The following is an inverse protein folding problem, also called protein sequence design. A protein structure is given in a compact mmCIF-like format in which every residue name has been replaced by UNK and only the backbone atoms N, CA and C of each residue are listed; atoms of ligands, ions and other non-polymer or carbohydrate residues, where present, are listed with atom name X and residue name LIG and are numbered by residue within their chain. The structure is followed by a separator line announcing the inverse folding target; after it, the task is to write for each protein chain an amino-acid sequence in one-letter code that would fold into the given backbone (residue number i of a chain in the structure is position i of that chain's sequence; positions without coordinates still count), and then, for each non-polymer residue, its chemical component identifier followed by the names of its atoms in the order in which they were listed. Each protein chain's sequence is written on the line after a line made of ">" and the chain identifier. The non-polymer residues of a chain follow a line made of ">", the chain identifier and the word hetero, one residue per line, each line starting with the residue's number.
data_IF_112230543191
#
_entry.id   IF_112230543191
#
_cell.length_a   1.000
_cell.length_b   1.000
_cell.length_c   1.000
_cell.angle_alpha   90.00
_cell.angle_beta   90.00
_cell.angle_gamma   90.00
#
_symmetry.space_group_name_H-M   'P 1'
#
loop_
_entity.id
_entity.type
_entity.pdbx_description
1 polymer ?
#
# COMPACT_ATOMS: atom_id res chain seq x y z
N UNK A 1 9.32 -11.45 6.02
CA UNK A 1 9.57 -11.30 4.98
C UNK A 1 9.09 -9.87 4.05
N UNK A 2 10.00 -9.32 3.50
CA UNK A 2 9.56 -7.91 2.63
C UNK A 2 8.73 -7.91 1.75
N UNK A 3 8.26 -7.14 1.52
CA UNK A 3 7.55 -6.69 0.20
C UNK A 3 7.58 -5.22 -0.32
N UNK A 4 7.63 -5.22 -1.41
CA UNK A 4 7.62 -4.05 -2.42
C UNK A 4 6.59 -3.76 -3.03
N UNK A 5 5.48 -2.86 -2.68
CA UNK A 5 4.47 -2.57 -2.89
C UNK A 5 4.20 -1.07 -3.55
N UNK A 6 4.04 -1.04 -5.04
CA UNK A 6 3.38 0.06 -5.73
C UNK A 6 1.81 0.21 -5.96
N UNK A 7 1.50 1.04 -5.46
CA UNK A 7 -0.51 1.11 -5.56
C UNK A 7 -0.75 2.37 -6.45
N UNK A 8 -0.77 2.12 -7.66
CA UNK A 8 -1.62 3.15 -8.41
C UNK A 8 -3.03 3.39 -8.78
N UNK A 9 -3.47 4.32 -9.10
CA UNK A 9 -4.64 4.79 -9.12
C UNK A 9 -4.79 5.85 -10.49
N UNK A 10 -5.85 5.09 -11.29
CA UNK A 10 -6.52 6.68 -12.43
C UNK A 10 -6.80 7.81 -12.00
N UNK A 11 -6.85 8.65 -12.80
CA UNK A 11 -7.16 10.24 -12.66
C UNK A 11 -8.66 9.68 -12.18
N UNK A 12 -9.41 9.34 -12.43
CA UNK A 12 -11.04 9.14 -12.01
C UNK A 12 -11.19 8.42 -11.07
N UNK A 13 -10.30 7.60 -10.28
CA UNK A 13 -10.41 6.95 -8.71
C UNK A 13 -8.83 7.76 -7.77
N UNK A 14 -8.79 9.12 -8.32
CA UNK A 14 -7.61 9.82 -7.55
C UNK A 14 -8.51 10.41 -6.14
N UNK A 15 -7.51 9.92 -4.96
CA UNK A 15 -8.18 9.80 -3.94
C UNK A 15 -7.94 11.84 -3.25
N UNK A 16 -7.19 12.50 -4.31
CA UNK A 16 -6.48 13.79 -4.10
C UNK A 16 -8.12 14.62 -3.96
N UNK A 17 -9.08 14.16 -4.63
CA UNK A 17 -10.52 15.61 -4.29
C UNK A 17 -11.69 14.66 -3.72
N UNK A 18 -11.10 13.37 -3.18
CA UNK A 18 -12.28 12.41 -2.31
C UNK A 18 -11.85 12.02 -0.97
N UNK A 19 -12.64 12.71 -0.25
CA UNK A 19 -12.50 12.91 1.45
C UNK A 19 -12.69 11.69 2.05
N UNK A 20 -13.47 10.92 0.89
CA UNK A 20 -14.26 9.76 1.99
C UNK A 20 -13.35 8.32 1.38
N UNK A 21 -12.70 8.30 0.06
CA UNK A 21 -11.68 7.55 -0.21
C UNK A 21 -10.48 8.04 0.27
N UNK A 22 -9.88 9.45 0.64
CA UNK A 22 -8.70 9.05 1.24
C UNK A 22 -9.20 8.87 2.66
N UNK A 23 -10.10 8.97 3.01
CA UNK A 23 -10.44 8.40 4.46
C UNK A 23 -9.94 6.92 4.81
N UNK A 24 -11.01 5.94 3.64
CA UNK A 24 -10.42 4.46 3.54
C UNK A 24 -9.15 4.28 3.21
N UNK A 25 -8.24 4.97 2.31
CA UNK A 25 -6.85 4.30 2.48
C UNK A 25 -6.21 4.78 3.38
N UNK A 26 -6.70 5.92 4.92
CA UNK A 26 -5.81 6.11 5.41
C UNK A 26 -6.18 5.19 6.75
N UNK A 27 -7.31 5.11 6.89
CA UNK A 27 -7.80 3.50 7.56
C UNK A 27 -7.26 2.41 7.36
N UNK A 28 -7.47 1.86 6.29
CA UNK A 28 -6.41 0.60 5.76
C UNK A 28 -4.82 0.45 6.20
N UNK A 29 -4.66 1.53 5.64
CA UNK A 29 -3.06 1.79 6.29
C UNK A 29 -2.83 1.85 8.03
N UNK A 30 -3.88 2.37 8.98
CA UNK A 30 -3.61 2.60 9.88
C UNK A 30 -3.88 1.18 10.37
N UNK A 31 -4.97 0.60 9.93
CA UNK A 31 -5.73 -1.13 10.29
C UNK A 31 -3.82 -2.13 9.90
N UNK A 32 -3.39 -1.92 9.10
CA UNK A 32 -1.97 -2.97 8.66
C UNK A 32 -1.42 -3.84 9.72
N UNK A 33 -1.10 -2.98 10.84
CA UNK A 33 -0.50 -3.62 11.85
C UNK A 33 -1.74 -4.63 12.89
N UNK A 34 -3.01 -4.59 12.70
CA UNK A 34 -3.60 -5.64 12.84
C UNK A 34 -4.01 -6.76 12.39
N UNK A 35 -3.34 -6.34 11.07
CA UNK A 35 -3.71 -7.63 9.80
C UNK A 35 -2.23 -8.49 9.89
N UNK A 36 -1.25 -7.73 10.59
CA UNK A 36 -0.62 -8.78 10.20
C UNK A 36 1.01 -8.08 9.88
N UNK A 37 0.78 -7.06 9.21
CA UNK A 37 1.67 -6.14 8.13
C UNK A 37 2.13 -4.90 9.14
N UNK A 38 3.45 -5.17 8.47
CA UNK A 38 4.16 -3.55 9.60
C UNK A 38 4.80 -2.50 8.09
N UNK A 39 4.27 -1.55 8.36
CA UNK A 39 4.57 -0.90 6.52
C UNK A 39 5.92 -0.28 7.51
N UNK A 40 7.07 0.04 6.83
CA UNK A 40 8.50 0.46 6.90
C UNK A 40 8.78 1.88 6.74
N UNK A 41 7.98 1.91 5.27
CA UNK A 41 8.05 2.91 4.30
C UNK A 41 6.48 3.23 3.76
N UNK A 42 6.67 4.51 3.39
CA UNK A 42 5.49 4.97 2.95
C UNK A 42 5.39 6.30 2.29
N UNK A 43 5.62 5.94 0.98
CA UNK A 43 5.70 7.34 -0.05
C UNK A 43 5.17 7.49 -0.86
N UNK A 44 4.45 8.94 -1.39
CA UNK A 44 3.80 8.70 -2.50
C UNK A 44 4.04 9.56 -3.48
N UNK A 45 3.42 9.89 -4.87
CA UNK A 45 4.16 10.71 -6.12
C UNK A 45 2.32 11.13 -6.24
N UNK A 46 1.70 12.67 -5.93
CA UNK A 46 0.22 12.85 -6.68
C UNK A 46 0.86 12.66 -7.97
N UNK A 47 1.43 13.89 -8.56
CA UNK A 47 1.47 13.78 -10.11
C UNK A 47 1.83 12.54 -11.15
N UNK A 48 2.06 11.28 -10.18
CA UNK A 48 2.85 10.13 -11.09
C UNK A 48 0.94 9.20 -10.52
N UNK A 49 -0.07 9.61 -9.52
CA UNK A 49 -1.08 8.92 -8.91
C UNK A 49 -0.67 7.87 -8.56
N UNK A 50 0.46 7.41 -7.44
CA UNK A 50 1.08 6.62 -7.13
C UNK A 50 1.70 6.16 -6.09
N UNK A 51 1.57 5.27 -4.96
CA UNK A 51 1.75 5.44 -3.58
C UNK A 51 2.73 3.96 -4.08
N UNK A 52 3.94 4.03 -3.14
CA UNK A 52 5.13 3.37 -2.68
C UNK A 52 4.77 2.99 -1.33
N UNK A 53 5.42 0.95 -1.11
CA UNK A 53 5.45 1.03 0.37
C UNK A 53 6.62 -0.13 0.50
N UNK A 54 7.56 0.02 1.26
CA UNK A 54 8.19 -1.23 2.07
C UNK A 54 7.68 -1.80 3.05
N UNK A 55 6.91 -2.56 3.53
CA UNK A 55 5.91 -3.64 4.16
C UNK A 55 6.65 -5.15 4.55
N UNK A 56 6.29 -5.54 5.80
CA UNK A 56 7.01 -6.51 6.61
C UNK A 56 5.78 -7.47 6.79
N UNK A 57 5.23 -8.34 6.50
CA UNK A 57 4.39 -9.52 6.69
C UNK A 57 5.08 -11.00 6.86
N UNK A 58 4.14 -11.89 7.31
CA UNK A 58 4.82 -13.21 7.19
C UNK A 58 4.07 -14.08 5.89
N UNK A 59 2.82 -13.92 5.47
CA UNK A 59 2.41 -14.22 4.11
C UNK A 59 1.83 -13.30 3.48
N UNK A 60 1.98 -13.44 2.34
CA UNK A 60 0.82 -12.56 1.18
C UNK A 60 -0.17 -12.54 1.53
N UNK A 61 -1.00 -13.39 2.10
CA UNK A 61 -2.56 -13.15 2.61
C UNK A 61 -2.97 -12.41 3.59
N UNK A 62 -2.10 -11.58 4.30
CA UNK A 62 -1.63 -10.71 5.40
C UNK A 62 -2.27 -9.30 4.53
N UNK A 63 -1.01 -9.00 3.15
CA UNK A 63 -1.08 -8.01 2.31
C UNK A 63 -2.53 -7.96 1.42
N UNK A 64 -2.86 -8.84 1.30
CA UNK A 64 -4.46 -9.03 0.89
C UNK A 64 -5.00 -8.72 1.59
N UNK A 65 -5.62 -9.26 2.32
CA UNK A 65 -6.41 -8.39 3.75
C UNK A 65 -6.10 -7.03 3.78
N UNK A 66 -5.06 -6.69 3.51
CA UNK A 66 -4.99 -5.16 3.82
C UNK A 66 -5.41 -4.55 2.92
N UNK A 67 -5.39 -4.72 1.69
CA UNK A 67 -5.92 -4.05 0.05
C UNK A 67 -7.53 -3.68 0.11
N UNK A 68 -8.02 -5.04 1.27
CA UNK A 68 -9.03 -5.29 0.78
C UNK A 68 -9.82 -4.00 0.26
N UNK A 69 -10.20 -3.42 1.47
CA UNK A 69 -10.78 -2.20 1.54
C UNK A 69 -10.24 -0.72 0.48
N UNK A 70 -9.20 -1.02 -0.22
CA UNK A 70 -8.98 -0.04 -1.49
C UNK A 70 -8.98 -1.38 -2.79
N UNK A 71 -9.33 -2.13 -2.70
CA UNK A 71 -8.96 -2.97 -4.05
C UNK A 71 -9.32 -2.76 -4.83
N UNK A 72 -10.92 -1.86 -5.15
CA UNK A 72 -11.21 -1.47 -6.53
C UNK A 72 -10.93 -0.11 -6.40
N UNK A 73 -9.92 0.56 -5.63
CA UNK A 73 -9.47 2.24 -6.17
C UNK A 73 -7.83 1.92 -6.60
N UNK A 74 -7.35 0.77 -7.12
CA UNK A 74 -5.85 1.06 -6.50
C UNK A 74 -5.76 -0.02 -7.39
N UNK A 75 -4.79 -0.03 -8.26
CA UNK A 75 -3.87 -0.90 -8.62
C UNK A 75 -2.69 -1.43 -8.74
N UNK A 76 -2.28 -2.74 -7.88
CA UNK A 76 -0.92 -2.93 -6.84
C UNK A 76 -0.32 -3.78 -7.47
N UNK A 77 0.88 -3.38 -8.02
CA UNK A 77 1.83 -4.55 -7.93
C UNK A 77 3.08 -4.83 -6.57
N UNK A 78 3.08 -5.75 -6.45
CA UNK A 78 3.35 -6.80 -5.09
C UNK A 78 4.44 -7.02 -5.04
N UNK A 79 5.62 -7.49 -4.64
CA UNK A 79 7.05 -7.83 -4.86
C UNK A 79 7.55 -8.12 -3.68
N UNK A 80 7.93 -9.71 -3.70
CA UNK A 80 8.56 -10.15 -2.82
C UNK A 80 10.05 -9.54 -2.68
N UNK A 81 10.69 -8.94 -1.64
CA UNK A 81 11.98 -8.36 -1.60
C UNK A 81 12.67 -8.71 -0.55
N UNK A 82 14.13 -8.52 -0.71
CA UNK A 82 15.21 -9.15 -0.10
C UNK A 82 16.04 -7.60 0.53
N UNK A 83 16.43 -6.99 1.91
CA UNK A 83 17.14 -6.12 2.07
C UNK A 83 18.15 -6.65 1.69
N UNK A 84 19.40 -5.89 1.53
CA UNK A 84 21.02 -5.92 0.64
C UNK A 84 22.03 -5.28 1.83
N UNK A 85 23.04 -6.25 2.47
CA UNK A 85 24.15 -5.15 2.85
C UNK A 85 24.45 -3.97 2.23
N UNK A 86 24.30 -2.58 2.73
CA UNK A 86 24.56 -1.33 2.26
C UNK A 86 26.43 -1.32 1.74
N UNK A 87 27.06 -2.48 2.18
CA UNK A 87 28.43 -2.33 1.70
C UNK A 87 29.03 -3.54 1.57
#
# INVERSE_FOLDING_TARGET
>A
MLFHIQATHSYETCLANDPEKKKILRDAIKSAEQKGVKIHNLISSRPAHTLWMIVEAETFEAIDEMFEPIRAMTDAVINPVMALPAS
#
